data_IF_661238019304
#
_entry.id   IF_661238019304
#
_cell.length_a   1.000
_cell.length_b   1.000
_cell.length_c   1.000
_cell.angle_alpha   90.00
_cell.angle_beta   90.00
_cell.angle_gamma   90.00
#
_symmetry.space_group_name_H-M   'P 1'
#
loop_
_entity.id
_entity.type
_entity.pdbx_description
1 polymer ?
#
# COMPACT_ATOMS: atom_id res chain seq x y z
N UNK A 1 -2.95 -3.77 9.91
CA UNK A 1 -2.03 -3.14 8.11
C UNK A 1 -2.25 -2.72 7.34
N UNK A 2 -3.55 -3.55 6.67
CA UNK A 2 -4.74 -3.06 5.43
C UNK A 2 -4.65 -1.97 4.97
N UNK A 3 -5.24 -1.41 6.07
CA UNK A 3 -6.17 0.08 5.70
C UNK A 3 -5.01 0.90 4.99
N UNK A 4 -3.32 0.92 5.47
CA UNK A 4 -2.48 2.00 5.06
C UNK A 4 -2.09 1.16 3.39
N UNK A 5 -2.21 -0.20 3.09
CA UNK A 5 -1.72 -0.47 2.01
C UNK A 5 -3.13 -0.78 0.74
N UNK A 6 -4.06 -0.28 1.25
CA UNK A 6 -5.70 -0.06 0.43
C UNK A 6 -5.35 0.69 -0.80
N UNK A 7 -5.99 0.63 -1.97
CA UNK A 7 -5.97 1.55 -3.07
C UNK A 7 -6.42 3.16 -3.15
N UNK A 8 -7.65 2.67 -2.05
CA UNK A 8 -7.79 4.37 -1.44
C UNK A 8 -6.80 5.32 -0.47
N UNK A 9 -5.67 5.05 0.08
CA UNK A 9 -4.76 5.49 1.13
C UNK A 9 -3.56 5.66 -0.12
N UNK A 10 -2.96 4.49 -0.67
CA UNK A 10 -1.67 4.24 -1.23
C UNK A 10 -1.48 4.54 -3.08
N UNK A 11 -3.11 4.86 -3.11
CA UNK A 11 -3.24 4.55 -5.37
C UNK A 11 -2.60 6.03 -5.07
N UNK A 12 -2.76 6.58 -6.87
CA UNK A 12 -2.21 7.63 -6.96
C UNK A 12 -2.71 8.69 -7.12
N UNK A 13 -4.00 8.42 -6.90
CA UNK A 13 -4.98 9.61 -5.95
C UNK A 13 -5.41 9.82 -4.75
N UNK A 14 -4.56 8.73 -3.82
CA UNK A 14 -4.71 8.21 -2.60
C UNK A 14 -4.28 9.54 -1.53
N UNK A 15 -4.75 9.85 -0.21
CA UNK A 15 -4.26 10.76 0.42
C UNK A 15 -2.03 10.43 0.66
N UNK A 16 -1.72 9.94 0.30
CA UNK A 16 -0.05 9.81 0.45
C UNK A 16 0.32 9.88 -0.49
N UNK A 17 -0.15 10.21 -1.73
CA UNK A 17 0.12 11.24 -3.06
C UNK A 17 0.33 12.64 -3.02
N UNK A 18 -0.91 13.17 -1.52
CA UNK A 18 -1.22 14.44 -1.33
C UNK A 18 0.88 15.20 -0.63
N UNK A 19 1.15 14.20 -0.13
CA UNK A 19 2.53 13.96 0.56
C UNK A 19 3.41 13.83 -0.12
N UNK A 20 3.66 13.95 -1.52
CA UNK A 20 4.35 13.82 -3.13
C UNK A 20 5.32 12.10 -2.86
N UNK A 21 4.47 11.09 -2.40
CA UNK A 21 4.97 9.99 -2.19
C UNK A 21 4.45 9.25 -3.37
N UNK A 22 5.33 8.75 -4.50
CA UNK A 22 4.38 7.79 -5.44
C UNK A 22 4.17 6.60 -5.25
N UNK A 23 2.71 6.23 -5.94
CA UNK A 23 2.24 4.80 -6.04
C UNK A 23 3.70 3.92 -5.80
N UNK A 24 3.49 3.11 -4.76
CA UNK A 24 4.26 1.57 -4.79
C UNK A 24 4.13 0.70 -6.06
N UNK A 25 4.66 0.70 -6.95
CA UNK A 25 4.17 -0.02 -8.24
C UNK A 25 4.76 -1.69 -7.77
N UNK A 26 4.41 -1.74 -6.75
CA UNK A 26 4.72 -3.20 -5.97
C UNK A 26 3.50 -3.28 -5.11
N UNK A 27 2.64 -2.21 -4.83
CA UNK A 27 1.79 -2.52 -3.96
C UNK A 27 0.65 -3.77 -3.89
N UNK A 28 0.33 -4.15 -5.19
CA UNK A 28 -0.43 -5.51 -4.89
C UNK A 28 0.51 -6.70 -4.20
N UNK A 29 1.68 -6.93 -4.52
CA UNK A 29 2.65 -8.00 -3.70
C UNK A 29 2.38 -7.74 -2.29
N UNK A 30 2.60 -5.83 -1.60
CA UNK A 30 2.72 -6.14 -0.62
C UNK A 30 1.37 -5.99 -0.02
N UNK A 31 0.23 -5.76 -0.49
CA UNK A 31 -1.16 -6.06 -0.44
C UNK A 31 -1.41 -7.57 -0.20
N UNK A 32 -0.45 -8.90 -0.93
CA UNK A 32 -0.96 -10.10 -1.09
C UNK A 32 -0.52 -10.27 0.59
N UNK A 33 1.03 -10.07 1.05
CA UNK A 33 2.22 -9.86 1.80
C UNK A 33 1.12 -9.89 3.32
N UNK A 34 0.24 -8.31 3.21
CA UNK A 34 -0.49 -8.21 4.47
C UNK A 34 -1.69 -8.90 4.84
N UNK A 35 -2.23 -9.42 3.61
CA UNK A 35 -3.43 -10.02 3.43
C UNK A 35 -2.77 -11.38 3.68
N UNK A 36 -1.56 -12.22 4.06
CA UNK A 36 -1.81 -13.42 4.14
C UNK A 36 -0.49 -13.46 5.36
N UNK A 37 -1.28 -11.97 6.28
CA UNK A 37 -0.21 -11.80 7.66
C UNK A 37 1.22 -12.56 7.78
N UNK A 38 2.02 -12.24 6.63
CA UNK A 38 3.07 -12.64 6.01
C UNK A 38 4.37 -11.56 7.10
N UNK A 39 4.77 -12.02 7.98
CA UNK A 39 5.93 -10.90 8.68
C UNK A 39 7.34 -11.39 8.22
N UNK A 40 7.48 -10.15 7.66
CA UNK A 40 8.81 -10.07 6.83
C UNK A 40 9.72 -9.99 8.07
N UNK A 41 10.77 -10.75 8.21
CA UNK A 41 11.72 -11.12 9.19
C UNK A 41 12.92 -10.26 8.96
#
# INVERSE_FOLDING_TARGET
AEFFVSDEAAGPNGPLADYGLVSDPELAETQAIVADEVILK
#
